data_IF_339105596015
#
_entry.id   IF_339105596015
#
_cell.length_a   1.000
_cell.length_b   1.000
_cell.length_c   1.000
_cell.angle_alpha   90.00
_cell.angle_beta   90.00
_cell.angle_gamma   90.00
#
_symmetry.space_group_name_H-M   'P 1'
#
loop_
_entity.id
_entity.type
_entity.pdbx_description
1 polymer ?
#
# COMPACT_ATOMS: atom_id res chain seq x y z
N UNK A 1 -45.39 -20.68 -47.67
CA UNK A 1 -43.91 -21.88 -48.06
C UNK A 1 -43.19 -21.64 -46.43
N UNK A 2 -42.89 -22.57 -45.58
CA UNK A 2 -42.32 -24.07 -46.26
C UNK A 2 -40.91 -24.08 -46.63
N UNK A 3 -39.71 -24.11 -46.12
CA UNK A 3 -39.50 -25.18 -45.20
C UNK A 3 -38.08 -25.32 -44.23
N UNK A 4 -37.68 -25.42 -43.51
CA UNK A 4 -37.98 -26.87 -42.20
C UNK A 4 -37.11 -26.31 -40.84
N UNK A 5 -37.33 -27.10 -39.91
CA UNK A 5 -36.44 -27.56 -38.68
C UNK A 5 -35.90 -28.80 -39.00
N UNK A 6 -34.68 -28.60 -38.63
CA UNK A 6 -34.05 -30.26 -37.86
C UNK A 6 -32.42 -30.03 -37.50
N UNK A 7 -32.25 -30.03 -36.01
CA UNK A 7 -32.37 -31.84 -35.30
C UNK A 7 -31.60 -32.95 -35.95
N UNK A 8 -31.12 -33.79 -35.02
CA UNK A 8 -29.61 -34.96 -35.20
C UNK A 8 -28.57 -34.30 -34.58
N UNK A 9 -27.82 -34.40 -33.66
CA UNK A 9 -28.31 -35.27 -32.71
C UNK A 9 -27.10 -36.69 -32.80
N UNK A 10 -26.22 -37.48 -32.15
CA UNK A 10 -25.61 -38.34 -31.91
C UNK A 10 -24.33 -37.87 -32.98
N UNK A 11 -23.13 -38.97 -32.48
CA UNK A 11 -23.11 -40.09 -31.14
C UNK A 11 -21.35 -40.11 -30.98
N UNK A 12 -21.69 -40.28 -29.47
CA UNK A 12 -20.01 -40.08 -28.62
C UNK A 12 -18.86 -41.25 -29.14
N UNK A 13 -17.30 -40.78 -29.36
CA UNK A 13 -16.94 -41.96 -28.95
C UNK A 13 -15.45 -41.64 -28.22
N UNK A 14 -15.18 -42.74 -27.10
CA UNK A 14 -14.34 -42.14 -25.96
C UNK A 14 -12.93 -42.61 -26.83
N UNK A 15 -11.65 -42.25 -26.21
CA UNK A 15 -10.41 -42.90 -26.30
C UNK A 15 -9.84 -42.11 -24.68
N UNK A 16 -9.66 -42.76 -23.87
CA UNK A 16 -9.42 -42.92 -22.86
C UNK A 16 -7.95 -42.90 -22.60
N UNK A 17 -7.49 -41.93 -21.56
CA UNK A 17 -6.00 -42.32 -20.78
C UNK A 17 -4.95 -41.76 -21.76
N UNK A 18 -4.31 -40.63 -21.17
CA UNK A 18 -2.57 -40.59 -21.38
C UNK A 18 -2.82 -39.72 -20.10
N UNK A 19 -2.06 -40.76 -19.14
CA UNK A 19 -0.94 -40.52 -17.85
C UNK A 19 -1.07 -38.51 -17.17
N UNK A 20 -2.15 -38.87 -16.37
CA UNK A 20 -2.06 -37.80 -15.19
C UNK A 20 -0.62 -38.51 -14.18
N UNK A 21 0.71 -37.61 -14.52
CA UNK A 21 1.78 -38.04 -13.37
C UNK A 21 3.05 -37.07 -14.10
N UNK A 22 2.65 -35.89 -13.97
CA UNK A 22 4.06 -35.17 -13.66
C UNK A 22 3.74 -34.60 -12.32
N UNK A 23 4.82 -35.86 -11.36
CA UNK A 23 4.65 -36.03 -10.18
C UNK A 23 4.90 -35.01 -9.09
N UNK A 24 4.00 -34.94 -8.20
CA UNK A 24 4.52 -34.01 -6.61
C UNK A 24 5.18 -34.46 -6.50
N UNK A 25 6.89 -33.78 -6.98
CA UNK A 25 7.98 -33.91 -5.87
C UNK A 25 7.24 -32.99 -4.77
N UNK A 26 7.89 -34.13 -4.07
CA UNK A 26 7.69 -34.00 -3.05
C UNK A 26 8.89 -32.89 -2.26
N UNK A 27 8.56 -31.62 -2.46
CA UNK A 27 9.91 -30.46 -1.94
C UNK A 27 9.98 -31.14 -0.25
N UNK A 28 11.41 -31.09 0.01
CA UNK A 28 11.55 -31.52 1.64
C UNK A 28 11.24 -30.17 2.35
N UNK A 29 10.82 -30.97 3.21
CA UNK A 29 9.54 -30.20 4.54
C UNK A 29 10.71 -28.42 5.50
N UNK A 30 11.83 -28.81 5.16
CA UNK A 30 12.93 -27.88 5.74
C UNK A 30 12.45 -26.51 5.40
N UNK A 31 12.20 -26.16 3.98
CA UNK A 31 11.31 -24.90 3.48
C UNK A 31 10.46 -24.26 4.14
N UNK A 32 9.37 -25.51 4.48
CA UNK A 32 8.33 -24.86 4.81
C UNK A 32 8.01 -23.90 6.13
N UNK A 33 9.10 -24.23 7.00
CA UNK A 33 8.39 -23.11 7.99
C UNK A 33 9.06 -21.66 7.92
N UNK A 34 10.39 -21.96 6.74
CA UNK A 34 10.85 -20.60 6.62
C UNK A 34 9.86 -19.69 5.61
N UNK A 35 9.05 -20.17 4.48
CA UNK A 35 8.11 -19.53 4.08
C UNK A 35 6.65 -19.58 4.70
N UNK A 36 6.40 -20.11 5.39
CA UNK A 36 5.21 -20.06 6.65
C UNK A 36 5.87 -18.70 7.33
N UNK A 37 7.11 -18.82 7.80
CA UNK A 37 7.55 -18.12 8.86
C UNK A 37 7.39 -16.60 8.34
N UNK A 38 7.44 -16.29 7.27
CA UNK A 38 7.67 -15.16 6.11
C UNK A 38 6.87 -14.29 5.96
N UNK A 39 5.71 -15.68 5.27
CA UNK A 39 4.65 -15.23 4.93
C UNK A 39 3.57 -14.69 6.33
N UNK A 40 3.38 -15.30 7.61
CA UNK A 40 2.85 -14.87 8.67
C UNK A 40 3.38 -13.64 8.98
N UNK A 41 4.71 -13.54 9.30
CA UNK A 41 5.32 -12.05 9.86
C UNK A 41 5.15 -10.52 8.70
N UNK A 42 4.65 -11.06 7.71
CA UNK A 42 4.25 -9.99 6.12
C UNK A 42 2.58 -10.11 6.74
N UNK A 43 1.70 -11.11 7.08
CA UNK A 43 0.25 -10.50 7.14
C UNK A 43 0.38 -10.00 8.12
N UNK A 44 1.28 -10.02 9.56
CA UNK A 44 1.19 -9.53 10.67
C UNK A 44 1.45 -7.72 10.60
N UNK A 45 2.30 -7.40 9.46
CA UNK A 45 2.40 -6.43 9.12
C UNK A 45 1.55 -5.53 8.42
N UNK A 46 1.11 -5.86 7.76
CA UNK A 46 -0.10 -5.42 7.00
C UNK A 46 -1.56 -5.55 7.70
N UNK A 47 -1.88 -6.32 8.84
CA UNK A 47 -2.68 -6.45 9.68
C UNK A 47 -2.66 -4.94 10.78
N UNK A 48 -1.44 -4.85 11.12
CA UNK A 48 -1.25 -3.73 11.77
C UNK A 48 -0.66 -2.36 11.21
N UNK A 49 -0.76 -2.23 10.12
CA UNK A 49 -0.66 -1.04 9.25
C UNK A 49 -2.28 -0.66 8.89
N UNK A 50 -3.28 -1.74 9.38
CA UNK A 50 -4.48 -1.03 8.48
C UNK A 50 -5.18 -0.85 10.01
N UNK A 51 -4.36 -1.54 11.18
CA UNK A 51 -5.22 -1.25 12.40
C UNK A 51 -4.86 0.04 12.64
N UNK A 52 -3.85 0.60 12.55
CA UNK A 52 -3.43 2.09 12.54
C UNK A 52 -3.90 2.76 11.37
N UNK A 53 -4.17 2.64 10.64
CA UNK A 53 -4.72 3.44 9.28
C UNK A 53 -5.85 3.47 10.17
N UNK A 54 -6.68 2.44 10.11
CA UNK A 54 -8.62 2.54 10.89
C UNK A 54 -8.68 3.89 12.15
N UNK A 55 -7.40 3.82 13.33
CA UNK A 55 -7.25 4.24 13.80
C UNK A 55 -7.12 5.94 13.94
N UNK A 56 -6.34 6.13 12.57
CA UNK A 56 -5.82 7.80 12.21
C UNK A 56 -7.34 8.11 11.53
N UNK A 57 -8.37 7.36 10.58
CA UNK A 57 -8.74 8.16 9.72
C UNK A 57 -10.56 7.99 10.67
N UNK A 58 -10.39 6.86 11.71
CA UNK A 58 -11.66 6.96 12.71
C UNK A 58 -11.52 8.39 13.68
N UNK A 59 -10.66 8.33 14.30
CA UNK A 59 -10.15 8.80 15.70
C UNK A 59 -9.27 10.02 15.38
N UNK A 60 -8.55 10.46 14.19
CA UNK A 60 -7.99 11.13 13.89
C UNK A 60 -6.49 11.53 15.09
N UNK A 61 -6.06 9.90 15.47
CA UNK A 61 -5.06 8.97 16.64
C UNK A 61 -3.67 9.52 16.24
N UNK A 62 -3.06 10.64 17.15
CA UNK A 62 -2.14 11.21 16.52
C UNK A 62 -0.74 10.25 16.85
N UNK A 63 -0.80 9.09 17.93
CA UNK A 63 0.07 7.65 17.57
C UNK A 63 0.25 7.11 16.68
N UNK A 64 -1.52 6.74 16.18
CA UNK A 64 -1.05 6.28 14.75
C UNK A 64 -0.80 6.94 13.71
N UNK A 65 -1.09 8.40 13.49
CA UNK A 65 -0.25 8.94 12.25
C UNK A 65 1.30 9.14 12.70
N UNK A 66 2.19 9.03 13.70
CA UNK A 66 3.34 8.56 13.78
C UNK A 66 4.05 7.37 13.75
N UNK A 67 3.12 6.19 13.73
CA UNK A 67 3.26 5.18 13.36
C UNK A 67 2.76 5.00 12.46
N UNK A 68 1.94 5.46 11.43
CA UNK A 68 2.38 5.60 10.06
C UNK A 68 3.55 6.54 9.33
N UNK A 69 3.74 7.41 9.64
CA UNK A 69 5.25 7.96 9.19
C UNK A 69 6.16 7.30 9.29
N UNK A 70 6.05 7.02 10.55
CA UNK A 70 7.69 6.04 10.79
C UNK A 70 8.02 4.48 10.41
N UNK A 71 6.55 3.96 9.95
CA UNK A 71 6.68 2.70 9.41
C UNK A 71 6.27 1.95 8.52
N UNK A 72 5.88 3.06 7.70
CA UNK A 72 4.79 3.05 6.22
C UNK A 72 5.68 3.52 5.35
N UNK A 73 6.08 4.83 5.87
CA UNK A 73 6.62 5.45 4.56
C UNK A 73 8.32 5.74 4.56
N UNK A 74 8.83 6.40 3.54
CA UNK A 74 10.48 6.36 3.22
C UNK A 74 10.20 7.33 2.30
N UNK A 75 11.62 8.41 2.32
CA UNK A 75 11.81 9.04 0.44
C UNK A 75 11.96 8.12 -0.21
N UNK A 76 11.35 8.68 -1.41
CA UNK A 76 11.17 7.93 -2.90
C UNK A 76 9.88 7.49 -2.93
N UNK A 77 9.15 7.10 -2.34
CA UNK A 77 7.57 7.17 -2.19
C UNK A 77 6.38 7.71 -3.02
N UNK A 78 6.17 7.14 -4.54
CA UNK A 78 5.35 8.16 -4.76
C UNK A 78 3.95 8.69 -3.77
N UNK A 79 3.47 9.72 -4.17
CA UNK A 79 2.14 10.32 -3.83
C UNK A 79 1.32 9.40 -3.48
N UNK A 80 0.32 8.52 -4.53
CA UNK A 80 -0.18 8.14 -4.67
C UNK A 80 -0.20 6.63 -3.33
N UNK A 81 1.57 6.41 -3.46
CA UNK A 81 1.62 5.12 -2.34
C UNK A 81 1.40 5.64 -1.12
N UNK A 82 2.02 6.93 -0.84
CA UNK A 82 1.61 7.83 0.52
C UNK A 82 0.02 7.91 0.87
N UNK A 83 -0.43 8.42 -0.32
CA UNK A 83 -1.82 8.87 -0.22
C UNK A 83 -3.21 7.49 0.16
N UNK A 84 -2.53 5.91 -0.29
CA UNK A 84 -2.72 4.69 0.28
C UNK A 84 -2.33 4.45 1.52
N UNK A 85 -1.32 4.73 2.23
CA UNK A 85 -0.93 3.96 3.48
C UNK A 85 -1.15 5.06 4.52
N UNK A 86 -2.07 6.29 4.37
CA UNK A 86 -2.79 7.15 5.27
C UNK A 86 -4.28 7.12 4.67
N UNK A 87 -4.95 5.93 3.75
CA UNK A 87 -5.71 5.91 3.52
C UNK A 87 -6.79 6.66 2.75
N UNK A 88 -6.34 8.34 2.89
CA UNK A 88 -6.69 9.23 2.52
C UNK A 88 -5.65 10.29 1.26
N UNK A 89 -6.12 11.32 0.28
CA UNK A 89 -5.38 11.77 -0.13
C UNK A 89 -4.95 13.11 0.51
N UNK A 90 -3.84 13.42 0.27
CA UNK A 90 -3.05 14.73 0.99
C UNK A 90 -3.71 16.29 0.04
N UNK A 91 -4.08 17.05 1.27
CA UNK A 91 -4.25 18.14 0.63
C UNK A 91 -3.15 19.09 -0.35
N UNK A 92 -3.61 19.26 -1.69
CA UNK A 92 -2.54 20.11 -1.81
C UNK A 92 -2.09 21.73 -1.43
N UNK A 93 -1.21 21.95 -1.10
CA UNK A 93 -0.73 23.82 -0.77
C UNK A 93 -0.04 24.41 -1.65
N UNK A 94 -0.63 24.98 -2.44
CA UNK A 94 -0.14 26.07 -3.36
C UNK A 94 0.63 27.12 -3.06
N UNK A 95 0.05 27.68 -1.91
CA UNK A 95 1.02 28.77 -1.21
C UNK A 95 1.91 28.53 -0.10
N UNK A 96 2.51 27.42 -0.53
CA UNK A 96 3.82 26.41 0.28
C UNK A 96 5.05 27.59 0.89
N UNK A 97 5.16 28.90 0.72
CA UNK A 97 6.16 29.98 1.04
C UNK A 97 7.18 29.96 2.42
N UNK A 98 6.03 29.49 3.00
CA UNK A 98 6.67 29.30 4.89
C UNK A 98 7.14 27.93 4.28
N UNK A 99 7.45 27.08 3.89
CA UNK A 99 7.91 26.05 3.78
C UNK A 99 9.47 25.64 3.20
N UNK A 100 8.84 26.53 1.90
CA UNK A 100 10.26 27.34 1.04
C UNK A 100 10.94 28.21 2.29
N UNK A 101 10.60 29.15 3.23
CA UNK A 101 10.91 29.76 3.66
C UNK A 101 12.04 29.33 4.94
N UNK A 102 11.48 27.84 5.46
CA UNK A 102 11.83 27.65 6.41
C UNK A 102 13.06 26.77 6.71
N UNK A 103 14.24 26.89 5.31
CA UNK A 103 15.41 26.81 5.12
C UNK A 103 15.61 25.44 4.55
N UNK A 104 15.81 24.72 3.54
CA UNK A 104 16.70 23.52 3.14
C UNK A 104 16.69 22.89 1.79
N UNK A 105 16.69 22.19 1.44
CA UNK A 105 16.88 21.53 0.09
C UNK A 105 15.82 21.75 -0.75
N UNK A 106 15.06 22.55 -0.51
CA UNK A 106 13.14 23.15 -1.46
C UNK A 106 13.68 23.67 -2.85
N UNK A 107 13.11 23.56 -3.61
CA UNK A 107 13.34 23.49 -4.92
C UNK A 107 12.02 24.25 -5.38
N UNK A 108 11.64 25.64 -6.01
CA UNK A 108 10.69 26.26 -6.67
C UNK A 108 9.66 25.18 -6.91
N UNK A 109 9.97 24.63 -7.98
CA UNK A 109 8.93 23.33 -8.31
C UNK A 109 8.55 22.28 -7.45
N UNK A 110 9.35 22.13 -6.23
CA UNK A 110 8.84 21.25 -4.90
C UNK A 110 7.06 21.31 -4.48
N UNK A 111 6.38 20.25 -4.57
CA UNK A 111 5.29 20.91 -4.36
C UNK A 111 4.76 19.95 -2.93
N UNK A 112 3.80 20.45 -1.46
CA UNK A 112 3.59 20.29 -0.82
C UNK A 112 2.40 19.93 -0.58
N UNK A 113 2.00 18.65 0.46
CA UNK A 113 0.61 17.90 0.83
C UNK A 113 0.80 18.05 1.83
N UNK A 114 -0.86 18.31 2.38
CA UNK A 114 -1.06 18.26 3.80
C UNK A 114 -1.63 17.02 3.94
N UNK A 115 -1.67 16.07 5.23
CA UNK A 115 -2.48 14.93 6.12
C UNK A 115 -2.86 15.95 7.21
N UNK A 116 -3.98 15.50 7.94
CA UNK A 116 -4.32 15.78 9.08
C UNK A 116 -5.45 16.76 8.92
N UNK A 117 -5.87 17.72 9.94
CA UNK A 117 -5.08 17.61 11.30
C UNK A 117 -5.51 16.33 12.26
N UNK A 118 -4.42 15.76 13.03
CA UNK A 118 -4.82 14.81 13.97
C UNK A 118 -5.80 15.31 15.20
N UNK A 119 -6.11 14.59 16.21
CA UNK A 119 -6.86 14.94 17.27
C UNK A 119 -6.50 16.12 18.27
N UNK A 120 -4.81 16.48 18.29
CA UNK A 120 -4.16 17.52 18.78
C UNK A 120 -4.01 18.77 18.44
N UNK A 121 -4.56 18.36 16.73
CA UNK A 121 -4.52 19.80 15.80
C UNK A 121 -3.64 19.57 14.65
N UNK A 122 -2.46 18.66 14.97
CA UNK A 122 -1.65 18.90 14.58
C UNK A 122 -1.16 18.20 13.05
N UNK A 123 -1.01 18.53 11.77
CA UNK A 123 -1.39 18.67 10.20
C UNK A 123 0.45 18.02 10.27
N UNK A 124 0.31 17.42 8.82
CA UNK A 124 1.77 16.95 8.65
C UNK A 124 2.18 17.63 7.34
N UNK A 125 3.55 17.88 6.79
CA UNK A 125 2.96 18.54 5.33
C UNK A 125 4.32 17.79 5.07
N UNK A 126 3.75 17.03 3.82
CA UNK A 126 5.23 16.27 3.16
C UNK A 126 5.22 17.00 1.67
N UNK A 127 6.44 16.53 1.08
CA UNK A 127 6.99 17.36 0.08
C UNK A 127 7.34 16.28 -1.15
N UNK A 128 7.12 17.16 -2.09
CA UNK A 128 6.93 15.77 -3.57
C UNK A 128 8.03 17.03 -4.52
N UNK A 129 8.65 16.01 -5.33
CA UNK A 129 9.23 16.38 -6.29
C UNK A 129 9.08 15.48 -7.46
N UNK A 130 8.59 15.58 -8.72
CA UNK A 130 8.15 14.62 -9.93
C UNK A 130 7.61 13.64 -9.28
N UNK A 131 6.50 14.26 -8.58
CA UNK A 131 5.21 13.18 -7.74
C UNK A 131 6.04 12.13 -6.50
N UNK A 132 7.13 12.18 -5.99
CA UNK A 132 8.31 11.52 -5.37
C UNK A 132 8.38 12.18 -4.18
N UNK A 133 8.08 11.55 -2.59
CA UNK A 133 8.40 12.06 -1.57
C UNK A 133 9.92 12.09 -1.34
N UNK A 134 10.42 13.71 -0.90
CA UNK A 134 11.54 13.78 -0.71
C UNK A 134 11.80 14.82 0.72
N UNK A 135 13.33 14.68 1.03
CA UNK A 135 13.20 15.34 2.45
C UNK A 135 12.52 14.97 3.54
N UNK A 136 12.03 13.54 3.77
CA UNK A 136 11.73 12.83 4.98
C UNK A 136 12.72 11.72 5.01
N UNK A 137 12.93 12.08 6.61
CA UNK A 137 13.60 10.84 7.59
C UNK A 137 12.46 10.13 8.53
N UNK A 138 12.29 8.76 8.36
CA UNK A 138 11.13 8.38 9.20
C UNK A 138 11.36 8.87 11.35
N UNK A 139 13.02 9.33 11.06
CA UNK A 139 13.09 9.15 12.66
C UNK A 139 12.68 10.51 13.50
N UNK A 140 12.74 11.74 12.38
CA UNK A 140 12.24 13.05 13.02
C UNK A 140 10.99 12.91 13.86
N UNK A 141 10.16 11.55 13.08
CA UNK A 141 8.74 10.99 13.82
C UNK A 141 8.98 9.78 14.72
N UNK A 142 10.05 10.21 16.06
CA UNK A 142 10.32 9.51 17.27
C UNK A 142 9.38 9.83 18.08
N UNK A 143 8.30 9.02 18.14
CA UNK A 143 7.18 8.66 19.28
C UNK A 143 7.96 9.45 20.16
N UNK A 144 7.47 9.89 20.82
CA UNK A 144 8.22 10.88 22.28
C UNK A 144 8.13 10.07 23.36
N UNK A 145 9.30 10.77 23.85
CA UNK A 145 9.68 9.75 25.30
C UNK A 145 8.42 10.29 26.62
#
# INVERSE_FOLDING_TARGET
MANSRCLVTWMVCSIAVFALSSGCETMPDWESNAAMSGRHRTEKKVDKAEAYRTRYLTKRDSKALDWILKNRLYSGMSRATVAKEFGEDGQYQESSKWLKATGGTFRTTDEAYKWGPDENGRSVYLIFRDDVLVNFDPKDFELGK
#
